data_IF_188048164091
#
_entry.id   IF_188048164091
#
_cell.length_a   1.000
_cell.length_b   1.000
_cell.length_c   1.000
_cell.angle_alpha   90.00
_cell.angle_beta   90.00
_cell.angle_gamma   90.00
#
_symmetry.space_group_name_H-M   'P 1'
#
loop_
_entity.id
_entity.type
_entity.pdbx_description
1 polymer ?
#
# COMPACT_ATOMS: atom_id res chain seq x y z
N UNK A 1 -2.98 14.67 25.65
CA UNK A 1 -4.00 15.36 24.88
C UNK A 1 -3.54 16.71 24.09
N UNK A 2 -2.74 17.59 25.06
CA UNK A 2 -2.45 18.54 24.11
C UNK A 2 -1.99 18.92 22.89
N UNK A 3 -1.05 17.81 22.96
CA UNK A 3 0.04 18.00 21.71
C UNK A 3 -0.67 17.14 20.18
N UNK A 4 -1.57 16.15 20.28
CA UNK A 4 -2.06 14.99 19.53
C UNK A 4 -2.69 16.05 18.16
N UNK A 5 -3.56 16.96 18.81
CA UNK A 5 -4.53 17.66 17.40
C UNK A 5 -3.33 18.50 16.89
N UNK A 6 -2.96 19.39 17.67
CA UNK A 6 -1.88 20.50 16.71
C UNK A 6 -0.90 19.92 15.44
N UNK A 7 -0.49 18.28 16.11
CA UNK A 7 0.12 17.67 15.04
C UNK A 7 -0.35 17.09 13.77
N UNK A 8 -1.52 16.23 14.15
CA UNK A 8 -2.67 16.25 12.98
C UNK A 8 -2.85 17.12 12.11
N UNK A 9 -3.46 18.36 12.00
CA UNK A 9 -3.28 19.70 11.77
C UNK A 9 -2.14 19.83 10.66
N UNK A 10 -0.91 20.27 11.53
CA UNK A 10 -0.15 20.23 10.65
C UNK A 10 0.40 19.17 9.80
N UNK A 11 0.24 17.50 9.70
CA UNK A 11 0.15 16.85 8.93
C UNK A 11 -1.03 17.11 7.65
N UNK A 12 -2.12 17.50 8.41
CA UNK A 12 -3.37 17.78 7.31
C UNK A 12 -2.49 19.00 6.54
N UNK A 13 -2.02 19.81 6.71
CA UNK A 13 -1.42 20.95 6.10
C UNK A 13 -0.61 20.48 4.87
N UNK A 14 0.38 19.77 5.81
CA UNK A 14 1.55 19.40 4.80
C UNK A 14 1.12 18.45 3.87
N UNK A 15 -0.08 17.54 4.35
CA UNK A 15 -0.47 16.81 2.93
C UNK A 15 -0.88 17.70 2.10
N UNK A 16 -2.11 19.08 2.27
CA UNK A 16 -2.45 19.44 1.17
C UNK A 16 -1.54 20.81 0.55
N UNK A 17 -0.57 20.82 1.00
CA UNK A 17 0.63 21.41 0.30
C UNK A 17 1.43 20.56 -0.58
N UNK A 18 1.44 19.34 -0.08
CA UNK A 18 2.10 17.70 -0.87
C UNK A 18 1.26 17.77 -2.23
N UNK A 19 -0.50 17.67 -2.08
CA UNK A 19 -1.04 17.95 -2.78
C UNK A 19 -1.48 18.64 -3.92
N UNK A 20 -1.04 20.57 -3.36
CA UNK A 20 -0.46 21.42 -4.47
C UNK A 20 0.87 21.26 -5.17
N UNK A 21 1.77 20.56 -4.53
CA UNK A 21 3.31 20.31 -5.14
C UNK A 21 3.21 19.67 -6.25
N UNK A 22 2.69 18.43 -6.14
CA UNK A 22 2.07 17.49 -7.06
C UNK A 22 1.68 17.60 -7.97
N UNK A 23 0.26 18.54 -8.26
CA UNK A 23 -0.48 18.80 -9.24
C UNK A 23 0.27 19.47 -10.09
N UNK A 24 1.32 20.44 -9.20
CA UNK A 24 2.24 21.50 -10.41
C UNK A 24 3.69 21.27 -10.82
N UNK A 25 3.88 20.39 -9.86
CA UNK A 25 5.37 19.69 -10.53
C UNK A 25 5.07 18.35 -11.20
N UNK A 26 5.51 18.17 -12.17
CA UNK A 26 5.40 17.07 -13.15
C UNK A 26 6.42 16.59 -13.92
N UNK A 27 6.86 15.64 -14.89
CA UNK A 27 7.47 15.26 -16.29
C UNK A 27 7.26 17.02 -16.67
N UNK A 28 6.49 16.96 -17.36
CA UNK A 28 5.81 18.28 -17.97
C UNK A 28 5.71 19.14 -17.46
N UNK A 29 6.49 20.47 -18.03
CA UNK A 29 5.94 21.94 -16.91
C UNK A 29 4.93 22.68 -18.32
N UNK A 30 4.26 22.73 -17.14
CA UNK A 30 3.15 23.35 -17.34
C UNK A 30 2.98 24.52 -16.82
N UNK A 31 2.38 25.95 -17.21
CA UNK A 31 2.66 26.82 -16.54
C UNK A 31 1.52 26.83 -16.21
N UNK A 32 1.81 28.04 -14.65
CA UNK A 32 0.88 28.13 -13.65
C UNK A 32 -0.44 28.77 -13.72
N UNK A 33 -0.44 28.99 -14.59
CA UNK A 33 -1.78 29.96 -14.98
C UNK A 33 -2.61 29.06 -15.37
N UNK A 34 -2.20 28.39 -16.50
CA UNK A 34 -3.33 27.21 -17.20
C UNK A 34 -3.56 26.51 -15.98
N UNK A 35 -2.49 25.73 -15.31
CA UNK A 35 -2.82 24.82 -13.82
C UNK A 35 -4.05 25.31 -13.17
N UNK A 36 -4.11 26.51 -12.79
CA UNK A 36 -5.33 27.40 -12.23
C UNK A 36 -6.84 27.39 -12.98
N UNK A 37 -6.48 27.89 -13.93
CA UNK A 37 -7.64 28.33 -15.21
C UNK A 37 -8.33 26.05 -15.35
N UNK A 38 -6.94 25.45 -15.61
CA UNK A 38 -7.96 23.99 -16.06
C UNK A 38 -8.22 23.73 -14.26
N UNK A 39 -8.02 23.78 -13.68
CA UNK A 39 -8.45 23.72 -11.73
C UNK A 39 -9.62 24.45 -12.02
N UNK A 40 -9.99 25.44 -12.49
CA UNK A 40 -11.48 26.40 -12.41
C UNK A 40 -12.13 25.72 -13.01
N UNK A 41 -11.96 24.86 -13.97
CA UNK A 41 -12.62 24.69 -15.39
C UNK A 41 -12.58 25.40 -16.50
N UNK A 42 -12.10 26.42 -16.55
CA UNK A 42 -12.01 27.36 -17.96
C UNK A 42 -11.36 26.62 -18.65
N UNK A 43 -10.89 25.70 -18.67
CA UNK A 43 -9.92 24.89 -19.85
C UNK A 43 -8.60 25.88 -19.61
N UNK A 44 -7.46 25.01 -20.45
CA UNK A 44 -6.53 26.03 -20.92
C UNK A 44 -6.42 26.43 -22.79
N UNK A 45 -5.43 26.45 -23.07
CA UNK A 45 -5.04 26.38 -24.50
C UNK A 45 -4.34 25.38 -25.09
N UNK A 46 -4.61 24.37 -24.63
CA UNK A 46 -4.13 23.08 -25.02
C UNK A 46 -4.22 22.00 -24.38
N UNK A 47 -5.40 21.28 -25.14
CA UNK A 47 -6.41 19.90 -24.33
C UNK A 47 -5.47 19.08 -23.97
N UNK A 48 -4.08 18.57 -24.64
CA UNK A 48 -3.12 17.86 -24.04
C UNK A 48 -3.05 18.21 -22.22
N UNK A 49 -2.48 19.25 -21.73
CA UNK A 49 -2.32 20.13 -20.51
C UNK A 49 -3.54 19.71 -19.69
N UNK A 50 -5.09 19.44 -20.12
CA UNK A 50 -5.64 19.45 -19.62
C UNK A 50 -5.81 17.99 -19.40
N UNK A 51 -5.66 16.93 -20.12
CA UNK A 51 -5.65 16.12 -19.75
C UNK A 51 -4.45 15.35 -18.99
N UNK A 52 -3.61 15.91 -18.76
CA UNK A 52 -2.30 15.80 -18.33
C UNK A 52 -2.51 15.70 -16.97
N UNK A 53 -3.40 16.82 -16.46
CA UNK A 53 -3.76 17.51 -15.59
C UNK A 53 -4.85 16.54 -14.50
N UNK A 54 -6.31 16.59 -15.13
CA UNK A 54 -7.42 15.78 -14.84
C UNK A 54 -7.35 14.62 -14.63
N UNK A 55 -6.44 13.74 -15.81
CA UNK A 55 -6.47 12.53 -16.10
C UNK A 55 -5.42 11.96 -15.86
N UNK A 56 -4.06 12.25 -15.31
CA UNK A 56 -2.38 12.35 -14.97
C UNK A 56 -2.87 12.35 -13.36
N UNK A 57 -2.45 13.70 -13.26
CA UNK A 57 -1.97 13.96 -12.11
C UNK A 57 -2.71 13.71 -10.82
N UNK A 58 -4.08 14.40 -10.88
CA UNK A 58 -5.14 14.37 -10.09
C UNK A 58 -5.58 12.82 -9.52
N UNK A 59 -5.99 11.86 -10.27
CA UNK A 59 -5.52 10.64 -10.38
C UNK A 59 -4.57 10.09 -9.12
N UNK A 60 -3.34 10.16 -9.65
CA UNK A 60 -1.99 9.80 -9.18
C UNK A 60 -2.02 10.57 -7.40
N UNK A 61 -2.29 11.64 -7.62
CA UNK A 61 -2.74 12.45 -6.03
C UNK A 61 -3.53 11.47 -5.27
N UNK A 62 -4.46 11.25 -5.50
CA UNK A 62 -5.83 11.12 -5.00
C UNK A 62 -5.13 9.75 -4.70
N UNK A 63 -4.93 8.55 -5.58
CA UNK A 63 -4.38 7.45 -5.34
C UNK A 63 -3.31 7.28 -4.49
N UNK A 64 -2.39 8.20 -4.21
CA UNK A 64 -1.20 7.95 -3.70
C UNK A 64 -1.59 8.13 -2.25
N UNK A 65 -2.53 9.21 -1.74
CA UNK A 65 -2.95 9.72 -0.49
C UNK A 65 -3.53 7.93 -0.10
N UNK A 66 -4.83 7.43 -0.59
CA UNK A 66 -5.67 6.45 -0.03
C UNK A 66 -4.81 5.07 -0.18
N UNK A 67 -3.69 5.33 -0.72
CA UNK A 67 -2.71 4.06 -1.13
C UNK A 67 -1.79 3.92 0.02
N UNK A 68 -1.35 5.01 0.18
CA UNK A 68 -0.38 5.32 1.01
C UNK A 68 -0.80 5.35 2.71
N UNK A 69 -2.17 5.77 3.05
CA UNK A 69 -2.95 5.86 3.82
C UNK A 69 -3.40 4.29 4.57
N UNK A 70 -3.34 3.12 3.59
CA UNK A 70 -4.00 2.33 3.69
C UNK A 70 -3.08 1.28 3.90
N UNK A 71 -1.74 1.34 3.27
CA UNK A 71 -0.54 0.60 3.19
C UNK A 71 -0.51 0.88 5.00
N UNK A 72 -0.03 2.27 4.98
CA UNK A 72 0.36 2.52 6.58
C UNK A 72 -0.74 2.28 7.78
N UNK A 73 -2.28 2.19 7.44
CA UNK A 73 -2.67 1.22 8.84
C UNK A 73 -2.71 0.30 8.65
N UNK A 74 -2.50 -0.66 7.72
CA UNK A 74 -2.71 -2.25 7.17
C UNK A 74 -1.24 -2.47 8.01
N UNK A 75 -0.14 -2.01 8.01
CA UNK A 75 0.81 -2.47 8.37
C UNK A 75 0.91 -1.67 10.37
N UNK A 76 0.29 -1.06 10.60
CA UNK A 76 0.32 -0.63 12.27
C UNK A 76 -0.80 -2.09 12.56
N UNK A 77 -1.61 -2.29 12.35
CA UNK A 77 -2.61 -3.52 12.17
C UNK A 77 -1.66 -4.70 12.76
N UNK A 78 -0.69 -4.85 11.39
CA UNK A 78 0.11 -6.25 12.03
C UNK A 78 1.02 -6.39 12.49
N UNK A 79 1.86 -5.00 13.05
CA UNK A 79 2.70 -5.07 13.72
C UNK A 79 2.11 -5.31 15.36
N UNK A 80 0.93 -4.90 15.46
CA UNK A 80 0.49 -5.04 16.62
C UNK A 80 -0.01 -6.46 17.04
N UNK A 81 -0.75 -7.25 16.08
CA UNK A 81 -0.91 -8.47 16.37
C UNK A 81 0.33 -9.32 16.13
N UNK A 82 1.02 -8.84 15.44
CA UNK A 82 2.50 -9.74 15.66
C UNK A 82 3.66 -9.30 16.59
N UNK A 83 3.28 -8.29 17.75
CA UNK A 83 4.43 -7.91 18.49
C UNK A 83 5.44 -7.65 17.78
N UNK A 84 5.61 -7.42 16.42
CA UNK A 84 6.90 -7.62 15.91
C UNK A 84 6.61 -6.15 14.82
N UNK A 85 7.72 -4.89 15.40
CA UNK A 85 8.07 -3.84 14.40
C UNK A 85 8.03 -4.09 13.02
N UNK A 86 8.97 -5.32 12.57
CA UNK A 86 9.39 -5.13 11.44
C UNK A 86 7.88 -6.32 10.33
N UNK A 87 6.64 -6.62 10.98
CA UNK A 87 5.49 -6.76 10.62
C UNK A 87 4.60 -5.92 9.63
N UNK A 88 5.23 -5.94 8.18
CA UNK A 88 4.61 -5.38 7.38
C UNK A 88 3.24 -6.25 6.35
N UNK A 89 2.70 -5.84 6.06
CA UNK A 89 1.07 -6.44 5.21
C UNK A 89 1.78 -7.45 4.34
N UNK A 90 2.76 -6.74 3.46
CA UNK A 90 3.66 -7.45 2.41
C UNK A 90 3.67 -9.53 3.13
N UNK A 91 4.99 -9.54 4.47
CA UNK A 91 5.45 -10.34 5.23
C UNK A 91 4.37 -11.81 5.25
N UNK A 92 3.23 -11.58 5.40
CA UNK A 92 2.27 -12.31 5.10
C UNK A 92 1.97 -13.67 3.74
N UNK A 93 2.21 -12.72 2.77
CA UNK A 93 2.86 -13.21 1.76
C UNK A 93 1.19 -12.86 0.94
N UNK A 94 0.79 -11.93 1.23
CA UNK A 94 -0.30 -11.42 0.88
C UNK A 94 0.12 -10.49 -0.47
N UNK A 95 1.22 -9.65 -0.24
CA UNK A 95 1.12 -8.90 -2.00
C UNK A 95 2.01 -10.41 -2.92
N UNK A 96 2.47 -11.20 -2.29
CA UNK A 96 3.19 -12.29 -3.25
C UNK A 96 1.67 -13.03 -3.74
N UNK A 97 0.75 -13.00 -3.31
CA UNK A 97 -0.31 -13.83 -3.41
C UNK A 97 -1.05 -13.57 -4.82
N UNK A 98 -1.07 -11.53 -4.77
CA UNK A 98 -1.34 -10.90 -5.55
C UNK A 98 -0.31 -10.75 -7.02
N UNK A 99 0.46 -11.06 -7.10
CA UNK A 99 2.09 -11.24 -7.76
C UNK A 99 1.47 -12.64 -8.39
N UNK A 100 1.36 -13.38 -8.20
CA UNK A 100 0.99 -15.05 -8.12
C UNK A 100 -0.03 -15.21 -9.10
N UNK A 101 -1.41 -14.21 -8.74
CA UNK A 101 -2.53 -14.49 -9.51
C UNK A 101 -2.37 -13.36 -11.11
N UNK A 102 -1.61 -12.46 -10.56
CA UNK A 102 -1.18 -11.68 -12.08
C UNK A 102 -0.25 -12.70 -12.61
N UNK A 103 0.30 -13.04 -12.40
CA UNK A 103 1.84 -14.12 -13.49
C UNK A 103 0.76 -15.23 -13.68
N UNK A 104 -0.35 -15.43 -13.05
CA UNK A 104 -1.10 -16.58 -13.70
C UNK A 104 -1.80 -15.79 -15.14
N UNK A 105 -2.15 -14.65 -15.14
CA UNK A 105 -3.08 -14.21 -16.07
C UNK A 105 -2.13 -13.58 -17.04
N UNK A 106 -1.20 -13.00 -16.73
CA UNK A 106 -0.14 -12.46 -17.67
C UNK A 106 0.98 -13.41 -18.41
N UNK A 107 1.39 -13.98 -17.58
CA UNK A 107 2.39 -15.29 -18.21
C UNK A 107 2.14 -16.37 -18.94
N UNK A 108 0.63 -16.59 -18.73
CA UNK A 108 0.02 -17.60 -19.14
C UNK A 108 -0.58 -17.31 -20.51
N UNK A 109 -1.11 -15.87 -20.54
CA UNK A 109 -2.11 -15.52 -21.31
C UNK A 109 -1.82 -16.05 -23.25
N UNK A 110 -0.22 -15.94 -23.31
CA UNK A 110 0.51 -15.89 -24.28
C UNK A 110 0.15 -17.16 -24.74
N UNK A 111 0.59 -18.53 -24.12
CA UNK A 111 0.15 -19.48 -24.19
C UNK A 111 -1.14 -20.23 -24.54
N UNK A 112 -2.10 -19.60 -23.92
CA UNK A 112 -3.76 -20.26 -23.71
C UNK A 112 -4.70 -19.91 -24.75
N UNK A 113 -3.96 -18.55 -25.40
CA UNK A 113 -5.17 -17.80 -26.38
C UNK A 113 -4.46 -17.22 -27.57
N UNK A 114 -2.83 -17.00 -27.68
CA UNK A 114 -2.15 -16.09 -28.53
C UNK A 114 -2.52 -14.79 -28.65
N UNK A 115 -3.71 -14.18 -27.22
CA UNK A 115 -3.55 -12.58 -27.60
C UNK A 115 -2.97 -11.89 -26.19
N UNK A 116 -2.15 -11.26 -26.53
CA UNK A 116 -1.48 -10.35 -25.63
C UNK A 116 -2.29 -9.61 -24.51
N UNK A 117 -2.00 -9.62 -23.50
CA UNK A 117 -3.51 -9.03 -22.87
C UNK A 117 -2.83 -7.15 -23.08
N UNK A 118 -1.96 -7.44 -23.12
CA UNK A 118 -1.34 -5.55 -23.36
C UNK A 118 -2.72 -5.21 -24.85
N UNK A 119 -2.74 -5.80 -25.43
CA UNK A 119 -3.50 -5.50 -26.94
C UNK A 119 -5.22 -5.62 -26.35
N UNK A 120 -5.47 -5.77 -25.26
CA UNK A 120 -6.68 -6.00 -25.03
C UNK A 120 -6.87 -4.40 -23.62
N UNK A 121 -5.99 -3.66 -23.92
CA UNK A 121 -6.80 -2.59 -23.00
C UNK A 121 -7.08 -2.41 -21.62
N UNK A 122 -8.47 -1.64 -21.64
CA UNK A 122 -8.61 -1.40 -20.60
C UNK A 122 -9.36 -3.18 -19.84
N UNK A 123 -10.01 -4.12 -20.75
CA UNK A 123 -9.87 -4.93 -20.46
C UNK A 123 -8.91 -6.22 -19.54
N UNK A 124 -7.89 -5.78 -20.33
CA UNK A 124 -6.66 -6.58 -19.76
C UNK A 124 -6.45 -5.81 -18.19
N UNK A 125 -6.26 -4.57 -18.35
CA UNK A 125 -5.92 -3.68 -17.15
C UNK A 125 -6.90 -4.50 -15.76
N UNK A 126 -8.37 -4.58 -16.27
CA UNK A 126 -9.27 -5.31 -15.28
C UNK A 126 -8.96 -6.97 -14.96
N UNK A 127 -8.81 -7.61 -16.11
CA UNK A 127 -8.49 -8.82 -15.58
C UNK A 127 -7.12 -8.89 -14.86
N UNK A 128 -6.00 -7.99 -15.06
CA UNK A 128 -5.03 -8.20 -14.64
C UNK A 128 -5.29 -7.78 -12.64
N UNK A 129 -6.28 -7.14 -12.59
CA UNK A 129 -6.65 -6.34 -11.30
C UNK A 129 -7.20 -7.24 -10.19
N UNK A 130 -8.38 -7.91 -11.24
CA UNK A 130 -9.19 -9.09 -10.42
C UNK A 130 -8.29 -10.26 -10.33
N UNK A 131 -7.46 -11.13 -11.01
CA UNK A 131 -6.00 -11.64 -10.40
C UNK A 131 -5.30 -11.08 -9.46
N UNK A 132 -5.22 -10.48 -9.56
CA UNK A 132 -3.97 -9.79 -8.37
C UNK A 132 -4.97 -10.08 -6.89
N UNK A 133 -6.80 -9.27 -6.93
CA UNK A 133 -7.59 -9.87 -5.93
C UNK A 133 -7.61 -10.88 -5.47
N UNK A 134 -8.03 -11.94 -6.52
CA UNK A 134 -8.39 -13.31 -6.28
C UNK A 134 -6.50 -14.55 -6.03
N UNK A 135 -5.84 -13.95 -6.13
CA UNK A 135 -4.39 -14.38 -5.49
C UNK A 135 -4.23 -14.17 -4.05
N UNK A 136 -4.36 -13.01 -4.14
CA UNK A 136 -4.51 -11.88 -2.44
C UNK A 136 -5.42 -12.66 -1.72
N UNK A 137 -6.39 -12.98 -1.43
CA UNK A 137 -7.63 -13.26 -1.08
C UNK A 137 -7.32 -15.25 -0.93
N UNK A 138 -7.03 -15.71 -1.91
CA UNK A 138 -6.41 -17.15 -2.13
C UNK A 138 -5.28 -17.51 -0.49
N UNK A 139 -4.62 -16.71 -0.76
CA UNK A 139 -3.02 -16.51 0.64
C UNK A 139 -4.17 -16.28 1.35
N UNK A 140 -4.45 -14.93 1.68
CA UNK A 140 -5.22 -14.38 2.76
C UNK A 140 -6.19 -15.32 3.52
N UNK A 141 -7.05 -15.89 2.88
CA UNK A 141 -7.63 -17.45 3.13
C UNK A 141 -6.75 -18.21 4.00
N UNK A 142 -5.74 -18.85 3.02
CA UNK A 142 -4.82 -20.13 3.48
C UNK A 142 -4.34 -19.80 4.91
N UNK A 143 -4.00 -18.16 5.18
CA UNK A 143 -3.57 -17.75 6.40
C UNK A 143 -4.41 -17.91 7.44
N UNK A 144 -5.48 -17.28 6.60
CA UNK A 144 -6.53 -17.05 8.44
C UNK A 144 -7.05 -18.81 8.13
N UNK A 145 -7.22 -19.48 7.91
CA UNK A 145 -7.62 -20.76 8.10
C UNK A 145 -6.11 -21.68 9.17
N UNK A 146 -4.45 -21.36 8.56
CA UNK A 146 -3.40 -21.62 9.37
C UNK A 146 -3.33 -20.78 10.79
N UNK A 147 -3.84 -19.68 11.08
CA UNK A 147 -3.89 -18.94 12.14
C UNK A 147 -4.92 -19.55 12.93
N UNK A 148 -5.65 -20.12 12.71
CA UNK A 148 -6.92 -20.80 13.69
C UNK A 148 -6.16 -22.17 14.41
N UNK A 149 -5.07 -22.89 13.35
CA UNK A 149 -4.80 -24.12 13.82
C UNK A 149 -3.07 -23.95 14.57
N UNK A 150 -2.33 -22.86 14.54
CA UNK A 150 -1.10 -22.34 14.83
C UNK A 150 -1.25 -21.40 16.09
N UNK A 151 -0.19 -22.39 16.97
CA UNK A 151 -0.23 -21.86 18.10
C UNK A 151 1.32 -20.88 18.40
N UNK A 152 0.86 -19.61 17.86
CA UNK A 152 2.21 -18.60 18.05
C UNK A 152 2.26 -17.70 17.17
N UNK A 153 2.65 -16.23 17.33
CA UNK A 153 2.07 -15.44 16.82
C UNK A 153 3.65 -15.37 15.00
N UNK A 154 5.13 -15.96 15.98
CA UNK A 154 6.21 -16.00 15.45
C UNK A 154 6.08 -17.18 14.24
N UNK A 155 5.21 -17.92 14.70
CA UNK A 155 5.14 -18.92 13.65
C UNK A 155 4.34 -19.32 12.52
N UNK A 156 3.51 -18.38 12.57
CA UNK A 156 2.23 -17.76 11.68
C UNK A 156 3.31 -16.72 10.82
N UNK A 157 3.63 -16.13 11.69
CA UNK A 157 4.81 -15.07 10.70
C UNK A 157 5.69 -16.17 9.46
N UNK A 158 6.45 -16.93 10.06
CA UNK A 158 7.03 -17.80 9.36
C UNK A 158 6.71 -18.69 8.33
N UNK A 159 5.34 -19.03 8.71
CA UNK A 159 4.59 -19.62 7.74
C UNK A 159 4.16 -18.72 6.37
N UNK A 160 3.71 -17.18 6.90
CA UNK A 160 3.46 -16.32 5.72
C UNK A 160 4.79 -15.89 4.72
N UNK A 161 6.02 -15.62 5.35
CA UNK A 161 7.17 -15.46 4.61
C UNK A 161 7.33 -17.20 3.86
N UNK A 162 7.20 -18.27 4.27
CA UNK A 162 7.28 -19.30 3.13
C UNK A 162 6.22 -19.32 2.80
N UNK A 163 5.24 -18.86 2.63
CA UNK A 163 4.22 -19.22 1.52
C UNK A 163 4.47 -17.67 0.37
N UNK A 164 5.32 -16.45 0.52
CA UNK A 164 5.40 -15.87 -0.08
C UNK A 164 6.64 -16.38 -1.38
N UNK A 165 7.96 -17.15 -0.65
CA UNK A 165 8.57 -17.64 -1.15
C UNK A 165 8.11 -18.73 -2.00
N UNK A 166 7.09 -19.56 -1.79
CA UNK A 166 6.53 -20.58 -2.59
C UNK A 166 6.09 -19.97 -3.93
N UNK A 167 5.16 -19.16 -3.61
CA UNK A 167 4.73 -17.77 -4.23
C UNK A 167 5.33 -17.01 -5.54
N UNK A 168 6.78 -17.02 -4.90
CA UNK A 168 7.50 -16.33 -6.13
C UNK A 168 8.79 -17.27 -6.83
N UNK A 169 8.71 -18.90 -6.18
CA UNK A 169 9.27 -20.01 -7.02
C UNK A 169 8.56 -20.14 -8.35
N UNK A 170 6.69 -20.14 -7.85
CA UNK A 170 6.42 -20.07 -8.85
C UNK A 170 6.24 -19.49 -10.01
N UNK A 171 6.44 -18.63 -9.66
CA UNK A 171 6.49 -17.11 -10.70
C UNK A 171 8.16 -17.36 -11.17
N UNK A 172 8.82 -17.37 -10.82
CA UNK A 172 9.76 -17.74 -11.22
C UNK A 172 9.87 -18.77 -12.38
N UNK A 173 9.06 -19.92 -12.10
CA UNK A 173 8.81 -20.97 -13.06
C UNK A 173 8.30 -20.76 -14.83
N UNK A 174 6.98 -19.52 -13.88
CA UNK A 174 6.07 -18.83 -15.03
C UNK A 174 6.99 -18.02 -16.07
N UNK A 175 7.93 -17.51 -15.09
CA UNK A 175 8.87 -16.15 -16.45
C UNK A 175 9.68 -17.56 -16.87
N UNK A 176 10.28 -18.72 -16.77
CA UNK A 176 11.04 -18.73 -17.53
C UNK A 176 10.10 -19.35 -18.79
N UNK A 177 9.43 -20.16 -18.83
CA UNK A 177 8.52 -20.41 -19.41
C UNK A 177 7.89 -19.73 -20.68
N UNK A 178 7.60 -18.51 -20.48
CA UNK A 178 6.54 -17.21 -20.99
C UNK A 178 7.41 -16.36 -21.78
N UNK A 179 6.85 -16.19 -22.95
CA UNK A 179 7.74 -14.82 -24.03
C UNK A 179 8.22 -13.92 -23.40
N UNK A 180 9.34 -13.28 -23.66
CA UNK A 180 10.55 -12.04 -23.47
C UNK A 180 9.02 -10.77 -23.14
N UNK A 181 7.81 -10.86 -23.93
CA UNK A 181 6.98 -9.44 -23.79
C UNK A 181 5.95 -9.60 -22.42
N UNK A 182 5.49 -11.27 -22.08
CA UNK A 182 4.61 -11.27 -20.93
C UNK A 182 5.82 -11.01 -19.71
N UNK A 183 7.00 -11.41 -19.59
CA UNK A 183 8.01 -11.17 -18.51
C UNK A 183 8.20 -9.94 -18.51
N UNK A 184 8.26 -9.02 -19.26
CA UNK A 184 8.31 -7.06 -19.36
C UNK A 184 7.42 -6.97 -18.81
N UNK A 185 5.91 -7.05 -19.24
CA UNK A 185 4.74 -6.62 -18.82
C UNK A 185 4.78 -6.79 -17.03
N UNK A 186 5.05 -8.14 -16.71
CA UNK A 186 4.90 -8.67 -15.50
C UNK A 186 5.76 -7.69 -14.71
N UNK A 187 7.00 -7.74 -14.90
CA UNK A 187 8.49 -6.74 -14.51
C UNK A 187 7.85 -5.47 -14.28
N UNK A 188 7.22 -4.90 -15.29
CA UNK A 188 6.65 -3.32 -15.19
C UNK A 188 5.77 -2.92 -14.19
N UNK A 189 4.61 -4.22 -14.38
CA UNK A 189 3.14 -4.26 -13.56
C UNK A 189 3.90 -4.58 -11.85
N UNK A 190 4.98 -5.07 -11.43
CA UNK A 190 5.73 -4.94 -10.31
C UNK A 190 6.44 -4.64 -9.87
N UNK A 191 6.83 -3.46 -10.73
CA UNK A 191 7.34 -1.86 -10.24
C UNK A 191 6.63 -1.22 -9.21
N UNK A 192 5.07 -1.36 -9.32
CA UNK A 192 4.51 -0.44 -8.59
C UNK A 192 4.22 1.09 -9.30
N UNK A 193 3.04 1.51 -9.47
CA UNK A 193 2.98 2.66 -9.91
C UNK A 193 1.38 3.40 -9.37
N UNK A 194 1.62 4.97 -8.83
CA UNK A 194 0.43 5.03 -8.64
C UNK A 194 -0.37 5.91 -9.69
N UNK A 195 0.36 5.80 -10.99
CA UNK A 195 -0.06 6.05 -12.47
C UNK A 195 -1.26 5.34 -13.17
N UNK A 196 -0.97 3.70 -13.08
CA UNK A 196 -1.72 2.84 -13.42
C UNK A 196 -3.75 3.25 -12.95
N UNK A 197 -3.40 3.80 -12.43
CA UNK A 197 -5.14 4.06 -11.29
C UNK A 197 -5.42 5.78 -11.72
N UNK A 198 -6.56 4.95 -13.33
CA UNK A 198 -6.78 6.06 -14.16
C UNK A 198 -8.31 5.77 -14.15
N UNK A 199 -9.11 7.25 -14.74
CA UNK A 199 -10.59 6.90 -15.04
C UNK A 199 -11.37 5.80 -13.81
N UNK A 200 -12.52 5.26 -14.59
CA UNK A 200 -13.12 4.51 -13.73
C UNK A 200 -12.99 3.64 -12.56
N UNK A 201 -11.81 3.40 -12.83
CA UNK A 201 -10.83 2.32 -11.98
C UNK A 201 -10.43 2.94 -10.85
N UNK A 202 -10.27 4.74 -10.76
CA UNK A 202 -10.10 5.61 -9.69
C UNK A 202 -10.74 5.47 -8.78
N UNK A 203 -11.76 5.65 -9.17
CA UNK A 203 -13.54 5.78 -8.55
C UNK A 203 -13.60 4.95 -7.87
N UNK A 204 -13.25 3.82 -8.46
CA UNK A 204 -13.91 2.05 -8.07
C UNK A 204 -12.40 2.11 -6.47
N UNK A 205 -11.70 2.40 -7.06
CA UNK A 205 -10.06 2.09 -5.90
C UNK A 205 -10.53 3.39 -4.75
N UNK A 206 -10.78 3.98 -4.81
CA UNK A 206 -11.21 5.37 -4.00
C UNK A 206 -12.24 5.07 -2.78
N UNK A 207 -13.28 4.89 -3.43
CA UNK A 207 -14.51 4.26 -2.90
C UNK A 207 -14.43 3.16 -1.89
N UNK A 208 -13.72 1.94 -2.52
CA UNK A 208 -13.38 0.84 -1.53
C UNK A 208 -12.37 1.30 -0.43
N UNK A 209 -11.08 2.24 -0.92
CA UNK A 209 -10.44 2.51 0.08
C UNK A 209 -11.37 3.47 1.03
N UNK A 210 -12.22 4.53 0.95
CA UNK A 210 -12.70 5.42 1.85
C UNK A 210 -13.79 4.61 2.51
N UNK A 211 -14.28 3.59 2.13
CA UNK A 211 -14.97 2.34 3.03
C UNK A 211 -14.46 1.62 4.04
N UNK A 212 -13.05 1.13 3.43
CA UNK A 212 -12.08 -0.07 4.52
C UNK A 212 -11.31 0.79 5.23
N UNK A 213 -11.15 1.86 5.32
CA UNK A 213 -10.02 2.83 6.26
C UNK A 213 -11.09 2.41 7.40
N UNK A 214 -12.12 3.30 7.07
CA UNK A 214 -13.32 3.79 8.03
C UNK A 214 -13.66 2.40 9.17
N UNK A 215 -14.06 1.32 8.29
CA UNK A 215 -14.01 0.55 9.07
C UNK A 215 -12.76 -0.19 9.56
N UNK A 216 -11.64 -0.15 9.57
CA UNK A 216 -10.28 -0.61 10.08
C UNK A 216 -10.32 -0.05 12.14
N UNK A 217 -10.96 0.69 11.71
CA UNK A 217 -11.61 2.07 13.01
C UNK A 217 -12.40 0.73 13.76
N UNK A 218 -13.01 -0.03 13.72
CA UNK A 218 -13.57 -0.91 14.14
C UNK A 218 -13.43 -1.78 14.98
N UNK A 219 -11.46 -2.04 14.54
CA UNK A 219 -10.58 -2.56 15.13
C UNK A 219 -9.73 -1.97 16.24
N UNK A 220 -10.06 -0.79 16.24
CA UNK A 220 -9.07 -0.11 17.72
C UNK A 220 -9.62 -0.55 18.70
N UNK A 221 -10.53 -1.20 19.35
CA UNK A 221 -11.10 -1.41 21.14
C UNK A 221 -10.07 -3.23 21.30
N UNK A 222 -9.64 -4.13 19.83
CA UNK A 222 -9.27 -5.09 20.17
C UNK A 222 -7.88 -5.38 19.85
N UNK A 223 -7.26 -4.20 19.19
CA UNK A 223 -6.00 -3.72 18.93
C UNK A 223 -5.52 -2.98 20.26
N UNK A 224 -5.90 -1.87 20.76
CA UNK A 224 -5.48 -1.77 22.23
C UNK A 224 -5.39 -2.80 23.16
N UNK A 225 -6.56 -3.83 23.57
CA UNK A 225 -6.40 -4.85 24.16
C UNK A 225 -5.32 -5.79 24.05
N UNK A 226 -4.79 -6.02 22.58
CA UNK A 226 -3.94 -7.02 21.65
C UNK A 226 -2.26 -6.02 22.33
N UNK A 227 -2.15 -5.12 22.67
CA UNK A 227 -1.00 -4.28 22.73
C UNK A 227 -0.14 -5.06 24.17
N UNK A 228 -1.35 -5.05 25.08
CA UNK A 228 -0.75 -6.11 26.47
C UNK A 228 -0.67 -7.01 26.34
N UNK A 229 -0.47 -8.30 25.03
CA UNK A 229 -0.52 -9.23 25.04
C UNK A 229 -1.29 -10.18 24.62
N UNK A 230 -1.48 -11.31 24.16
CA UNK A 230 -3.04 -11.97 24.09
C UNK A 230 -3.65 -12.66 25.36
N UNK A 231 -2.98 -12.71 26.26
CA UNK A 231 -3.44 -13.59 27.72
C UNK A 231 -4.06 -12.22 27.85
N UNK A 232 -3.57 -11.16 28.16
CA UNK A 232 -4.49 -10.32 29.04
C UNK A 232 -5.53 -9.81 28.05
N UNK A 233 -5.43 -9.58 26.68
CA UNK A 233 -6.43 -9.14 25.55
C UNK A 233 -7.53 -10.01 26.35
N UNK A 234 -7.54 -11.38 26.48
CA UNK A 234 -8.37 -12.49 26.76
C UNK A 234 -9.31 -12.19 28.05
N UNK A 235 -8.21 -11.91 28.90
CA UNK A 235 -8.99 -11.46 30.54
C UNK A 235 -9.58 -10.27 30.25
N UNK A 236 -9.86 -9.63 29.58
CA UNK A 236 -10.63 -7.91 28.89
C UNK A 236 -11.68 -8.82 28.50
N UNK A 237 -12.03 -10.25 28.46
CA UNK A 237 -13.66 -10.46 27.28
C UNK A 237 -13.34 -10.69 25.98
N UNK A 238 -11.87 -10.10 25.29
CA UNK A 238 -11.69 -9.73 23.95
C UNK A 238 -11.62 -11.74 23.48
N UNK A 239 -12.29 -11.96 22.38
CA UNK A 239 -12.09 -13.09 21.77
C UNK A 239 -10.95 -12.93 20.98
N UNK A 240 -10.06 -13.11 21.43
CA UNK A 240 -8.50 -12.89 20.35
C UNK A 240 -8.24 -13.99 19.10
N UNK A 241 -8.88 -14.82 19.10
CA UNK A 241 -9.26 -15.72 17.66
C UNK A 241 -9.99 -15.00 16.51
N UNK A 242 -10.85 -14.75 16.91
CA UNK A 242 -11.77 -13.74 16.25
C UNK A 242 -11.36 -11.93 15.98
N UNK A 243 -10.74 -11.78 16.70
CA UNK A 243 -10.82 -10.29 16.59
C UNK A 243 -9.05 -10.54 15.70
N UNK A 244 -8.01 -11.27 16.01
CA UNK A 244 -7.49 -11.56 14.94
C UNK A 244 -7.45 -12.03 13.56
N UNK A 245 -8.41 -12.88 13.39
CA UNK A 245 -8.54 -13.16 12.07
C UNK A 245 -9.44 -12.09 11.49
N UNK A 246 -10.07 -11.52 11.88
CA UNK A 246 -10.67 -9.44 11.86
C UNK A 246 -9.69 -8.72 11.20
N UNK A 247 -8.97 -8.48 12.30
CA UNK A 247 -7.61 -7.34 12.13
C UNK A 247 -6.53 -8.53 10.53
N UNK A 248 -6.55 -9.65 10.54
CA UNK A 248 -5.76 -10.14 9.30
C UNK A 248 -6.50 -10.11 8.19
N UNK A 249 -7.88 -10.09 8.11
CA UNK A 249 -8.79 -9.84 7.20
C UNK A 249 -8.73 -8.51 6.16
N UNK A 250 -9.02 -7.43 7.20
CA UNK A 250 -9.19 -6.17 7.51
C UNK A 250 -7.93 -5.66 6.33
N UNK A 251 -6.70 -5.85 7.29
CA UNK A 251 -5.01 -5.38 6.98
C UNK A 251 -5.00 -6.01 5.60
N UNK A 252 -5.28 -7.50 5.62
CA UNK A 252 -5.13 -7.98 4.00
C UNK A 252 -5.90 -7.62 2.91
N UNK A 253 -7.10 -6.91 2.99
CA UNK A 253 -7.96 -6.22 2.27
C UNK A 253 -7.25 -5.11 1.74
N UNK A 254 -6.97 -4.23 2.88
CA UNK A 254 -6.48 -3.03 2.55
C UNK A 254 -5.37 -3.22 1.45
N UNK A 255 -4.53 -4.08 1.59
CA UNK A 255 -3.04 -4.51 1.13
C UNK A 255 -3.34 -4.91 -0.66
N UNK A 256 -4.50 -5.88 -0.37
CA UNK A 256 -5.21 -6.62 -1.52
C UNK A 256 -5.31 -5.66 -2.64
N UNK A 257 -6.60 -4.83 -2.34
CA UNK A 257 -6.67 -3.86 -3.09
C UNK A 257 -5.74 -2.60 -3.35
N UNK A 258 -4.83 -2.37 -2.75
CA UNK A 258 -3.55 -1.17 -2.98
C UNK A 258 -2.56 -1.94 -3.71
N UNK A 259 -2.48 -3.19 -3.71
CA UNK A 259 -1.41 -4.11 -4.71
C UNK A 259 -2.19 -4.56 -5.97
N UNK A 260 -3.70 -4.37 -6.14
CA UNK A 260 -4.35 -5.01 -7.38
C UNK A 260 -4.21 -3.98 -8.18
N UNK A 261 -4.48 -2.51 -7.70
CA UNK A 261 -4.40 -1.24 -8.45
C UNK A 261 -3.00 -1.00 -8.80
N UNK A 262 -2.27 -0.75 -7.56
CA UNK A 262 -1.19 0.12 -7.69
C UNK A 262 0.14 -0.97 -8.25
N UNK A 263 -0.07 -2.39 -8.34
CA UNK A 263 1.31 -3.24 -8.18
C UNK A 263 1.78 -3.30 -6.56
N UNK A 264 2.70 -3.76 -6.37
CA UNK A 264 3.22 -4.34 -4.62
C UNK A 264 3.94 -3.17 -4.38
N UNK A 265 3.78 -2.58 -3.54
CA UNK A 265 4.23 -1.35 -2.89
C UNK A 265 4.48 -1.57 -1.41
N UNK A 266 6.27 -1.89 -1.67
CA UNK A 266 6.68 -1.97 0.11
C UNK A 266 7.15 -0.91 0.82
N UNK A 267 7.42 -1.52 1.85
CA UNK A 267 8.18 0.09 3.14
C UNK A 267 6.93 0.77 3.59
N UNK A 268 6.20 1.00 3.35
CA UNK A 268 4.98 2.47 3.50
C UNK A 268 4.64 1.66 4.73
N UNK A 269 4.01 0.20 4.53
CA UNK A 269 3.34 -0.02 6.25
C UNK A 269 4.12 -0.71 6.89
N UNK A 270 5.36 -0.51 6.63
CA UNK A 270 6.57 -1.18 8.05
C UNK A 270 6.93 0.45 8.41
N UNK A 271 7.31 1.33 7.41
CA UNK A 271 8.21 2.16 7.87
C UNK A 271 7.24 3.54 8.69
N UNK A 272 6.03 3.54 8.45
CA UNK A 272 5.07 4.99 8.56
C UNK A 272 4.72 4.24 9.84
N UNK A 273 4.25 3.21 10.52
CA UNK A 273 3.63 3.26 11.73
C UNK A 273 4.84 3.51 12.69
N UNK A 274 6.09 2.98 12.48
CA UNK A 274 7.40 4.01 13.65
C UNK A 274 7.18 5.09 13.34
N UNK A 275 7.31 5.74 12.46
CA UNK A 275 7.54 7.45 12.19
C UNK A 275 6.11 7.95 12.93
N UNK A 276 4.66 7.44 13.01
CA UNK A 276 3.94 8.19 13.40
C UNK A 276 4.29 7.74 15.07
N UNK A 277 4.46 6.68 15.89
CA UNK A 277 4.71 5.77 16.64
C UNK A 277 5.95 7.37 17.34
N UNK A 278 7.15 7.59 17.02
CA UNK A 278 8.16 8.38 17.02
C UNK A 278 7.47 10.04 17.16
N UNK A 279 6.74 10.81 16.30
CA UNK A 279 5.74 11.57 15.99
C UNK A 279 4.87 12.24 17.59
N UNK A 280 4.25 10.85 17.58
CA UNK A 280 3.10 11.17 18.45
C UNK A 280 3.48 10.66 19.83
N UNK A 281 4.18 10.14 19.71
CA UNK A 281 4.29 9.41 21.30
C UNK A 281 3.14 8.86 21.84
N UNK A 282 2.81 8.06 21.04
CA UNK A 282 1.61 7.34 21.84
C UNK A 282 1.73 6.05 21.36
N UNK A 283 0.93 4.78 21.87
CA UNK A 283 0.40 3.45 21.28
C UNK A 283 -1.01 3.35 21.50
N UNK A 284 -1.65 4.26 21.86
CA UNK A 284 -3.31 4.02 21.84
C UNK A 284 -3.71 4.27 20.19
N UNK A 285 -4.41 3.46 20.08
CA UNK A 285 -4.52 3.06 18.00
C UNK A 285 -5.68 4.18 18.31
N UNK A 286 -6.80 4.86 18.87
CA UNK A 286 -7.95 5.92 18.67
C UNK A 286 -7.07 6.91 18.14
N UNK A 287 -5.50 6.93 18.36
CA UNK A 287 -4.89 8.84 18.27
C UNK A 287 -3.77 8.15 17.30
N UNK A 288 -3.50 6.96 17.36
CA UNK A 288 -2.22 6.28 16.30
C UNK A 288 -3.13 5.80 14.46
N UNK A 289 -3.90 5.25 15.07
CA UNK A 289 -4.41 4.96 13.54
C UNK A 289 -4.70 6.24 12.55
N UNK A 290 -5.62 6.77 12.65
CA UNK A 290 -5.41 8.20 12.15
C UNK A 290 -4.19 9.09 12.22
N UNK A 291 -3.36 9.19 13.39
CA UNK A 291 -2.21 9.84 12.66
C UNK A 291 -1.57 8.81 11.74
N UNK A 292 -1.34 7.14 11.47
CA UNK A 292 -0.63 6.84 11.06
C UNK A 292 -1.13 6.91 9.58
N UNK A 293 -2.31 6.66 9.46
CA UNK A 293 -3.15 6.98 7.96
C UNK A 293 -2.63 8.44 7.21
N UNK A 294 -2.35 9.65 7.94
CA UNK A 294 -2.04 10.79 7.73
C UNK A 294 -0.73 11.09 7.45
N UNK A 295 0.17 10.52 7.78
CA UNK A 295 1.80 10.02 7.43
C UNK A 295 2.28 9.55 6.60
N UNK A 296 0.83 8.14 5.95
CA UNK A 296 1.40 7.31 5.25
C UNK A 296 0.84 7.58 3.80
N UNK A 297 -0.57 8.70 4.30
CA UNK A 297 -0.98 9.59 2.56
C UNK A 297 0.35 10.89 2.12
N UNK A 298 1.16 11.48 3.20
CA UNK A 298 2.33 11.83 3.34
C UNK A 298 3.66 11.40 2.67
N UNK A 299 4.05 10.63 3.35
CA UNK A 299 5.04 9.68 2.47
C UNK A 299 4.37 9.35 1.37
N UNK A 300 3.67 8.90 1.20
CA UNK A 300 3.13 8.66 -0.25
C UNK A 300 3.21 9.98 -1.82
N UNK A 301 2.31 10.58 -0.87
CA UNK A 301 3.37 11.79 -2.04
C UNK A 301 4.11 12.41 -2.10
N UNK A 302 5.44 12.13 -0.73
CA UNK A 302 6.69 12.93 -1.10
C UNK A 302 6.85 11.65 -2.25
N UNK A 303 6.78 10.44 -1.70
CA UNK A 303 7.34 9.54 -3.06
C UNK A 303 6.91 9.31 -4.36
N UNK A 304 5.58 9.80 -4.95
CA UNK A 304 4.90 10.29 -5.87
C UNK A 304 5.88 11.12 -6.65
N UNK A 305 6.18 12.19 -5.67
CA UNK A 305 6.83 13.54 -6.20
C UNK A 305 8.17 12.87 -6.70
N UNK A 306 8.93 12.64 -5.67
CA UNK A 306 10.05 12.28 -6.67
C UNK A 306 10.38 10.91 -7.27
N UNK A 307 9.17 10.12 -7.67
CA UNK A 307 9.13 9.50 -8.76
C UNK A 307 8.84 9.76 -9.97
N UNK A 308 8.28 11.08 -9.98
CA UNK A 308 7.92 12.07 -11.27
C UNK A 308 8.90 13.64 -11.38
N UNK A 309 9.79 13.13 -10.78
CA UNK A 309 10.69 14.48 -10.72
C UNK A 309 10.81 14.87 -12.29
N UNK A 310 10.97 16.26 -12.44
CA UNK A 310 11.66 17.07 -13.99
C UNK A 310 12.92 16.28 -14.45
N UNK A 311 13.13 15.81 -15.23
CA UNK A 311 14.44 15.54 -16.14
C UNK A 311 14.68 14.10 -16.34
N UNK A 312 13.61 13.04 -15.92
CA UNK A 312 13.61 11.71 -16.35
C UNK A 312 13.07 11.25 -17.85
N UNK A 313 13.25 10.68 -18.53
CA UNK A 313 11.98 10.56 -19.30
C UNK A 313 11.48 9.32 -19.04
N UNK A 314 9.96 9.52 -18.35
CA UNK A 314 9.49 8.43 -17.60
C UNK A 314 9.21 8.65 -15.89
N UNK A 315 8.58 7.98 -15.61
CA UNK A 315 8.59 7.56 -14.13
C UNK A 315 9.19 6.67 -13.80
N UNK A 316 9.77 6.95 -12.55
CA UNK A 316 10.86 6.03 -11.68
C UNK A 316 9.89 4.98 -10.79
N UNK A 317 10.20 3.77 -10.62
CA UNK A 317 9.09 2.88 -9.96
C UNK A 317 9.24 3.49 -9.08
N UNK A 318 7.56 3.32 -8.24
CA UNK A 318 7.22 3.51 -7.05
C UNK A 318 7.92 3.16 -5.78
N UNK A 319 8.19 1.63 -5.88
CA UNK A 319 8.31 0.95 -4.85
C UNK A 319 10.02 0.95 -4.76
N UNK A 320 10.56 1.74 -5.56
CA UNK A 320 12.26 2.02 -5.47
C UNK A 320 12.09 3.15 -4.90
N UNK A 321 11.17 4.18 -5.20
CA UNK A 321 11.67 5.07 -4.20
C UNK A 321 10.83 4.86 -3.08
N UNK A 322 10.07 4.56 -2.51
CA UNK A 322 9.66 4.03 -1.04
C UNK A 322 10.50 2.77 -0.99
N UNK A 323 11.55 2.29 -1.69
CA UNK A 323 12.44 1.68 -0.94
C UNK A 323 13.85 2.24 -0.02
N UNK A 324 14.26 3.04 -1.06
CA UNK A 324 15.29 4.32 -0.76
C UNK A 324 14.96 5.07 0.03
N UNK A 325 13.58 5.30 0.56
CA UNK A 325 13.43 6.38 1.86
C UNK A 325 12.82 5.20 2.90
N UNK A 326 12.49 4.57 3.20
CA UNK A 326 11.57 3.90 3.91
C UNK A 326 12.62 2.64 4.83
N UNK A 327 13.05 1.90 3.85
CA UNK A 327 14.95 1.11 4.33
C UNK A 327 15.58 2.14 5.28
N UNK A 328 16.21 2.95 5.26
CA UNK A 328 17.66 3.78 6.29
C UNK A 328 16.10 4.33 7.23
N UNK A 329 15.10 4.61 7.21
CA UNK A 329 14.28 5.03 8.71
C UNK A 329 14.10 3.67 9.31
N UNK A 330 13.69 2.77 9.05
CA UNK A 330 13.62 1.76 9.99
C UNK A 330 15.18 1.04 9.96
N UNK A 331 16.06 1.20 9.56
CA UNK A 331 17.22 1.02 10.12
C UNK A 331 17.77 1.98 11.01
N UNK A 332 17.55 3.14 11.34
CA UNK A 332 17.41 3.96 11.60
C UNK A 332 16.56 3.65 13.62
N UNK A 333 15.47 3.29 13.09
CA UNK A 333 14.43 2.88 13.85
C UNK A 333 14.76 2.37 15.23
N UNK A 334 15.60 1.19 13.87
CA UNK A 334 16.15 -0.15 14.89
C UNK A 334 17.16 0.19 15.27
N UNK A 335 17.87 0.68 14.93
CA UNK A 335 19.85 1.00 16.02
C UNK A 335 19.14 2.08 16.78
N UNK A 336 18.33 2.98 17.02
CA UNK A 336 17.76 3.58 17.88
C UNK A 336 16.87 3.33 19.33
N UNK A 337 16.36 2.04 19.29
CA UNK A 337 15.82 1.16 19.96
C UNK A 337 16.66 0.25 21.05
N UNK A 338 17.59 -0.23 20.23
CA UNK A 338 18.81 -0.88 20.82
C UNK A 338 19.44 -0.02 21.66
N UNK A 339 19.67 1.18 21.75
CA UNK A 339 20.42 2.78 22.28
C UNK A 339 19.64 2.42 23.58
N UNK A 340 18.49 2.20 23.70
CA UNK A 340 17.46 2.88 24.94
C UNK A 340 17.27 1.19 25.96
N UNK A 341 17.38 -0.30 25.53
CA UNK A 341 17.81 -1.30 25.93
C UNK A 341 19.18 -1.66 26.65
N UNK A 342 19.85 -0.80 25.96
CA UNK A 342 20.82 -1.32 27.03
C UNK A 342 21.34 -0.02 28.05
N UNK A 343 20.76 1.14 28.30
CA UNK A 343 20.30 2.32 29.08
C UNK A 343 19.35 1.46 30.11
#
# INVERSE_FOLDING_TARGET
MRRTLPLMLALVVAILVMVIVNVFIGSVKIPVGDICRILVGQGSESEIWTNIILSSRLPQVLTAIVAGAGLAVSGLMMQTIFHNPLAGPSILGISNGASLGVAFVVLLSGQLGGVALSSLGYLGDAAVSVAAIVGAIAVMMLIVWISGKVKGNVTLLIIGVMIGYLATAIIGVLKFLSPEEDVKAFVVWGLGSFSRVSGDQMILFVVLMCILLPLSFLLVKPLNAMLLGDRYAANLGVNVKRARTWIIVCSGTLVAIVTAYCGPIMFIGMAVPHLARGIFRTSDHWKLMPATALCGALLALICNLIARAPGFEGAMPVNSVTALIGAPIIIYVLYRRRKTSYE
#
